data_IF_189033738977
#
_entry.id   IF_189033738977
#
_cell.length_a   1.000
_cell.length_b   1.000
_cell.length_c   1.000
_cell.angle_alpha   90.00
_cell.angle_beta   90.00
_cell.angle_gamma   90.00
#
_symmetry.space_group_name_H-M   'P 1'
#
loop_
_entity.id
_entity.type
_entity.pdbx_description
1 polymer ?
#
# COMPACT_ATOMS: atom_id res chain seq x y z
N UNK A 1 -11.42 17.23 0.98
CA UNK A 1 -10.15 17.06 0.77
C UNK A 1 -9.73 15.77 1.36
N UNK A 2 -10.26 14.38 1.05
CA UNK A 2 -9.72 13.53 1.15
C UNK A 2 -7.67 13.40 1.38
N UNK A 3 -7.38 13.51 2.45
CA UNK A 3 -5.63 13.61 2.65
C UNK A 3 -5.70 12.18 3.26
N UNK A 4 -5.54 11.62 1.99
CA UNK A 4 -4.61 9.92 2.34
C UNK A 4 -3.28 10.25 2.92
N UNK A 5 -3.15 10.42 4.80
CA UNK A 5 -1.66 10.40 4.97
C UNK A 5 -1.27 8.66 5.17
N UNK A 6 0.22 9.04 5.05
CA UNK A 6 0.65 8.30 5.06
C UNK A 6 0.05 6.85 6.90
N UNK A 7 0.41 5.90 6.68
CA UNK A 7 -0.11 4.65 7.84
C UNK A 7 0.17 5.36 9.12
N UNK A 8 1.13 6.05 9.39
CA UNK A 8 1.90 6.60 9.90
C UNK A 8 2.20 7.97 10.28
N UNK A 9 1.25 9.16 10.06
CA UNK A 9 1.23 10.52 10.20
C UNK A 9 1.39 11.09 8.87
N UNK A 10 1.75 12.03 8.59
CA UNK A 10 2.03 13.24 7.36
C UNK A 10 3.39 12.63 7.21
N UNK A 11 4.19 12.18 6.94
CA UNK A 11 5.69 11.96 6.59
C UNK A 11 5.56 10.34 6.42
N UNK A 12 6.37 9.78 5.11
CA UNK A 12 6.75 8.22 4.59
C UNK A 12 7.60 7.97 5.65
N UNK A 13 7.26 6.68 6.89
CA UNK A 13 8.62 6.54 8.27
C UNK A 13 8.83 5.03 7.55
N UNK A 14 9.77 4.55 8.13
CA UNK A 14 10.45 3.36 8.30
C UNK A 14 8.98 1.77 8.57
N UNK A 15 8.16 2.57 9.28
CA UNK A 15 6.55 2.05 9.75
C UNK A 15 5.84 1.79 8.67
N UNK A 16 5.79 2.27 8.15
CA UNK A 16 4.99 2.34 6.43
C UNK A 16 5.62 1.91 5.14
N UNK A 17 7.04 1.10 5.61
CA UNK A 17 7.93 0.17 4.57
C UNK A 17 7.58 -1.23 5.40
N UNK A 18 7.42 -1.30 6.73
CA UNK A 18 7.05 -2.41 7.60
C UNK A 18 5.84 -2.99 7.26
N UNK A 19 5.24 -2.00 7.39
CA UNK A 19 3.26 -2.33 7.13
C UNK A 19 2.70 -2.14 5.46
N UNK A 20 3.65 -2.07 4.89
CA UNK A 20 3.17 -2.20 3.18
C UNK A 20 2.87 -3.40 3.18
N UNK A 21 3.54 -4.91 3.53
CA UNK A 21 3.11 -6.15 2.61
C UNK A 21 2.30 -6.49 3.65
N UNK A 22 1.98 -6.51 5.20
CA UNK A 22 0.66 -6.98 5.83
C UNK A 22 -0.57 -5.95 5.11
N UNK A 23 -0.19 -4.72 5.12
CA UNK A 23 -1.51 -3.88 4.11
C UNK A 23 -1.93 -4.18 2.89
N UNK A 24 -0.75 -4.63 2.22
CA UNK A 24 -1.19 -5.00 0.50
C UNK A 24 -2.26 -6.38 0.63
N UNK A 25 -1.06 -7.68 1.51
CA UNK A 25 -1.96 -9.25 1.81
C UNK A 25 -3.35 -8.97 2.39
N UNK A 26 -3.85 -7.83 3.07
CA UNK A 26 -5.11 -7.74 3.58
C UNK A 26 -6.23 -7.55 2.16
N UNK A 27 -5.16 -6.57 1.80
CA UNK A 27 -6.50 -5.76 0.54
C UNK A 27 -6.72 -6.99 -0.47
N UNK A 28 -5.25 -7.60 -0.96
CA UNK A 28 -5.75 -8.74 -1.89
C UNK A 28 -6.34 -9.85 -1.15
N UNK A 29 -6.24 -10.16 -0.05
CA UNK A 29 -7.09 -11.14 1.27
C UNK A 29 -8.93 -10.71 1.29
N UNK A 30 -9.39 -9.71 0.74
CA UNK A 30 -10.73 -8.66 0.79
C UNK A 30 -10.95 -8.24 2.15
N UNK A 31 -9.79 -8.30 3.28
CA UNK A 31 -10.06 -8.47 4.90
C UNK A 31 -10.31 -6.85 5.18
N UNK A 32 -9.97 -6.06 4.19
CA UNK A 32 -10.18 -4.56 4.64
C UNK A 32 -11.25 -4.00 4.39
N UNK A 33 -12.33 -5.03 3.60
CA UNK A 33 -13.58 -4.88 3.39
C UNK A 33 -13.98 -3.17 3.23
N UNK A 34 -15.24 -2.63 3.09
CA UNK A 34 -15.79 -1.39 2.40
C UNK A 34 -15.48 -0.09 3.84
N UNK A 35 -15.63 -0.70 4.98
CA UNK A 35 -15.08 0.29 6.15
C UNK A 35 -14.26 0.80 6.36
N UNK A 36 -12.65 0.56 5.71
CA UNK A 36 -11.25 0.90 5.98
C UNK A 36 -10.81 1.27 4.36
N UNK A 37 -11.39 2.65 3.86
CA UNK A 37 -11.12 3.37 3.13
C UNK A 37 -10.29 3.60 2.82
N UNK A 38 -8.98 4.23 3.74
CA UNK A 38 -7.88 4.48 3.80
C UNK A 38 -7.11 3.80 3.73
N UNK A 39 -7.06 2.81 3.88
CA UNK A 39 -6.19 1.69 3.78
C UNK A 39 -6.09 1.20 2.29
N UNK A 40 -7.18 1.11 1.69
CA UNK A 40 -7.34 1.03 0.07
C UNK A 40 -6.72 2.26 -0.13
N UNK A 41 -7.10 3.22 -0.13
CA UNK A 41 -6.14 4.43 -0.65
C UNK A 41 -5.03 4.72 -0.75
N UNK A 42 -4.21 3.88 0.48
CA UNK A 42 -3.01 3.90 0.57
C UNK A 42 -2.38 2.92 0.12
N UNK A 43 -2.89 1.72 0.10
CA UNK A 43 -2.36 0.69 -0.89
C UNK A 43 -2.06 1.09 -2.63
N UNK A 44 -3.32 1.64 -3.06
CA UNK A 44 -3.38 1.79 -3.88
C UNK A 44 -2.31 3.21 -4.71
N UNK A 45 -2.31 4.02 -3.53
CA UNK A 45 -1.29 5.01 -3.28
C UNK A 45 0.34 4.13 -3.49
N UNK A 46 0.79 3.35 -2.76
CA UNK A 46 2.06 2.47 -2.78
C UNK A 46 2.17 2.12 -3.96
N UNK A 47 1.50 1.04 -4.59
CA UNK A 47 1.61 0.40 -6.03
C UNK A 47 1.50 1.98 -7.36
N UNK A 48 1.30 2.97 -6.62
CA UNK A 48 1.16 4.21 -7.96
C UNK A 48 2.78 4.43 -7.87
N UNK A 49 3.83 4.39 -7.08
CA UNK A 49 5.09 5.01 -7.27
C UNK A 49 5.72 4.36 -7.88
N UNK A 50 6.59 4.83 -8.65
CA UNK A 50 7.36 4.91 -10.21
C UNK A 50 8.39 4.00 -8.97
N UNK A 51 8.72 4.04 -8.12
CA UNK A 51 9.63 3.13 -7.32
C UNK A 51 9.06 1.40 -7.19
N UNK A 52 8.10 1.74 -6.69
CA UNK A 52 7.11 0.18 -6.73
C UNK A 52 7.41 -0.66 -8.15
N UNK A 53 6.93 0.02 -8.66
CA UNK A 53 6.83 -0.82 -10.06
C UNK A 53 8.08 -0.90 -10.67
N UNK A 54 9.19 -0.15 -10.39
CA UNK A 54 10.46 -0.78 -10.94
C UNK A 54 11.00 -1.99 -9.91
N UNK A 55 10.54 -1.70 -8.84
CA UNK A 55 10.49 -3.11 -7.69
C UNK A 55 9.67 -4.41 -8.84
N UNK A 56 8.24 -4.31 -8.98
CA UNK A 56 7.95 -5.32 -9.99
C UNK A 56 8.63 -5.81 -11.29
N UNK A 57 9.12 -4.51 -11.95
CA UNK A 57 9.87 -4.88 -13.15
C UNK A 57 11.54 -5.60 -13.27
N UNK A 58 11.71 -5.55 -11.83
CA UNK A 58 13.14 -6.13 -11.17
C UNK A 58 12.76 -7.61 -10.75
N UNK A 59 11.72 -7.38 -9.75
CA UNK A 59 11.30 -8.83 -8.73
C UNK A 59 10.06 -9.73 -9.71
N UNK A 60 10.15 -9.68 -10.96
CA UNK A 60 9.14 -10.89 -11.45
C UNK A 60 7.68 -10.58 -10.84
N UNK A 61 6.92 -11.51 -11.31
CA UNK A 61 5.63 -11.27 -11.00
C UNK A 61 5.21 -11.46 -9.41
N UNK A 62 4.52 -10.38 -9.38
CA UNK A 62 3.92 -10.13 -7.69
C UNK A 62 2.65 -10.49 -7.52
N UNK A 63 2.21 -11.55 -7.06
CA UNK A 63 0.88 -12.04 -6.96
C UNK A 63 0.16 -11.36 -6.40
N UNK A 64 0.32 -9.99 -5.51
CA UNK A 64 -0.42 -9.27 -5.00
C UNK A 64 -0.32 -8.21 -4.80
N UNK A 65 0.06 -7.15 -6.17
CA UNK A 65 -0.46 -6.07 -7.07
C UNK A 65 -1.43 -5.92 -7.51
#
# INVERSE_FOLDING_TARGET
KNRSVPVFGDNLSAADFQMSFPLEASVARGIVGNNRPNITAWVERVHARPAYQRGLEKGGEYDFA
#
